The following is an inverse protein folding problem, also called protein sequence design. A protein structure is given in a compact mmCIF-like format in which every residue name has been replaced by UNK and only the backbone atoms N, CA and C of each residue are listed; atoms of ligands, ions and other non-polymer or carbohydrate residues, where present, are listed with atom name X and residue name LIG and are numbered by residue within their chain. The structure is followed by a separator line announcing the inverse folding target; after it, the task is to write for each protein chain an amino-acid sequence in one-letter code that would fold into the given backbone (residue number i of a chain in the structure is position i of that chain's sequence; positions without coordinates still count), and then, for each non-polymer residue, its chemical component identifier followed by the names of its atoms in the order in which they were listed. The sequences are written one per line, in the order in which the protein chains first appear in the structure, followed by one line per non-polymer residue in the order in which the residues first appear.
data_IF_580706022355
#
_entry.id   IF_580706022355
#
_cell.length_a   1.000
_cell.length_b   1.000
_cell.length_c   1.000
_cell.angle_alpha   90.00
_cell.angle_beta   90.00
_cell.angle_gamma   90.00
#
_symmetry.space_group_name_H-M   'P 1'
#
loop_
_entity.id
_entity.type
_entity.pdbx_description
1 polymer ?
#
# COMPACT_ATOMS: atom_id res chain seq x y z
N UNK A 1 -17.67 -7.28 -10.77
CA UNK A 1 -17.04 -8.06 -11.42
C UNK A 1 -15.97 -6.25 -12.02
N UNK A 2 -16.49 -5.02 -12.32
CA UNK A 2 -15.52 -3.81 -12.59
C UNK A 2 -14.60 -3.46 -11.76
N UNK A 3 -14.63 -3.40 -10.42
CA UNK A 3 -14.09 -3.10 -9.53
C UNK A 3 -12.17 -3.71 -9.63
N UNK A 4 -12.79 -4.50 -9.65
CA UNK A 4 -10.76 -5.48 -10.21
C UNK A 4 -9.80 -4.83 -10.96
N UNK A 5 -10.53 -4.38 -12.14
CA UNK A 5 -10.09 -4.28 -13.14
C UNK A 5 -9.19 -2.50 -13.38
N UNK A 6 -10.10 -1.79 -12.60
CA UNK A 6 -9.37 -0.56 -12.22
C UNK A 6 -7.88 -0.77 -11.65
N UNK A 7 -7.91 -1.34 -10.13
CA UNK A 7 -6.63 -1.37 -8.86
C UNK A 7 -5.97 -2.02 -9.71
N UNK A 8 -6.38 -3.08 -10.63
CA UNK A 8 -4.85 -3.52 -11.71
C UNK A 8 -4.02 -2.88 -12.64
N UNK A 9 -4.77 -1.67 -13.30
CA UNK A 9 -4.52 -0.98 -14.10
C UNK A 9 -3.95 -0.04 -13.39
N UNK A 10 -4.11 0.42 -12.60
CA UNK A 10 -3.46 1.48 -12.20
C UNK A 10 -2.00 0.39 -11.07
N UNK A 11 -1.64 -0.08 -10.48
CA UNK A 11 -1.56 -0.72 -10.05
C UNK A 11 0.42 -1.19 -11.13
N UNK A 12 -0.36 -2.33 -12.40
CA UNK A 12 0.36 -2.39 -13.51
C UNK A 12 1.18 -1.15 -14.01
N UNK A 13 0.51 -0.03 -14.26
CA UNK A 13 1.40 1.30 -15.07
C UNK A 13 2.33 1.30 -13.56
N UNK A 14 2.05 1.84 -12.24
CA UNK A 14 2.96 1.88 -11.25
C UNK A 14 3.99 1.12 -11.38
N UNK A 15 3.90 -0.39 -11.59
CA UNK A 15 4.71 -1.47 -11.82
C UNK A 15 6.07 -1.00 -12.53
N UNK A 16 5.32 -0.88 -13.84
CA UNK A 16 6.01 -0.62 -15.19
C UNK A 16 7.09 0.43 -15.25
N UNK A 17 6.59 1.38 -14.43
CA UNK A 17 7.50 3.20 -14.53
C UNK A 17 8.24 2.61 -13.38
N UNK A 18 8.45 2.06 -11.88
CA UNK A 18 9.20 1.19 -11.26
C UNK A 18 10.25 0.90 -11.67
N UNK A 19 9.55 -0.26 -12.54
CA UNK A 19 10.82 -1.48 -13.49
C UNK A 19 11.88 -1.27 -14.14
N UNK A 20 11.09 0.45 -15.08
CA UNK A 20 12.22 1.36 -15.41
C UNK A 20 12.57 2.41 -14.81
N UNK A 21 12.93 2.48 -13.66
CA UNK A 21 13.70 4.00 -12.93
C UNK A 21 15.31 3.09 -13.12
N UNK A 22 15.70 2.07 -12.64
CA UNK A 22 16.74 1.08 -12.47
C UNK A 22 17.43 1.24 -14.04
N UNK A 23 19.16 0.38 -13.65
CA UNK A 23 19.66 -0.04 -14.64
C UNK A 23 19.35 -1.47 -14.81
N UNK A 24 19.47 -2.48 -15.88
CA UNK A 24 19.06 -3.75 -15.88
C UNK A 24 18.09 -3.54 -16.82
N UNK A 25 17.39 -4.97 -16.99
CA UNK A 25 16.24 -5.51 -17.93
C UNK A 25 15.01 -4.84 -16.62
N UNK A 26 13.91 -4.16 -17.37
CA UNK A 26 13.02 -3.85 -16.54
C UNK A 26 12.06 -4.92 -16.59
N UNK A 27 11.92 -5.95 -15.44
CA UNK A 27 11.19 -6.78 -14.85
C UNK A 27 9.96 -6.56 -13.84
N UNK A 28 8.92 -7.28 -14.55
CA UNK A 28 7.57 -6.95 -13.51
C UNK A 28 7.33 -8.70 -13.16
N UNK A 29 6.93 -8.82 -11.72
CA UNK A 29 6.29 -10.21 -11.73
C UNK A 29 5.17 -10.02 -11.22
N UNK A 30 4.49 -10.82 -11.55
CA UNK A 30 3.07 -11.67 -11.29
C UNK A 30 2.88 -12.76 -10.22
N UNK A 31 1.96 -11.99 -9.10
CA UNK A 31 1.34 -13.17 -8.22
C UNK A 31 0.02 -13.18 -8.22
N UNK A 32 -0.54 -14.15 -7.24
CA UNK A 32 -1.80 -14.82 -7.71
C UNK A 32 -1.97 -14.74 -5.80
N UNK A 33 -2.82 -13.79 -5.02
CA UNK A 33 -2.77 -13.58 -3.71
C UNK A 33 -4.25 -13.89 -3.01
N UNK A 34 -3.50 -15.35 -1.92
CA UNK A 34 -4.98 -15.64 -1.30
C UNK A 34 -4.81 -15.52 0.27
N UNK A 35 -5.79 -14.70 1.08
CA UNK A 35 -5.42 -14.77 2.06
C UNK A 35 -6.13 -15.85 2.88
N UNK A 36 -4.88 -16.02 4.06
CA UNK A 36 -5.02 -17.55 5.37
C UNK A 36 -5.77 -16.66 6.69
N UNK A 37 -6.61 -17.31 7.11
CA UNK A 37 -7.45 -16.38 7.43
C UNK A 37 -6.52 -17.05 9.45
N UNK A 38 -6.02 -17.71 9.04
CA UNK A 38 -5.02 -18.27 10.31
C UNK A 38 -3.99 -16.90 11.19
N UNK A 39 -3.58 -15.74 9.68
CA UNK A 39 -2.71 -15.37 10.14
C UNK A 39 -3.90 -14.13 11.06
N UNK A 40 -2.41 -13.00 11.39
CA UNK A 40 -3.20 -12.04 11.92
C UNK A 40 -3.25 -10.24 10.67
N UNK A 41 -4.60 -10.52 10.42
CA UNK A 41 -4.46 -9.71 9.35
C UNK A 41 -5.64 -8.17 9.62
N UNK A 42 -4.56 -6.98 9.65
CA UNK A 42 -5.33 -5.83 9.33
C UNK A 42 -5.82 -5.51 8.34
N UNK A 43 -6.94 -5.20 8.29
CA UNK A 43 -7.49 -4.24 7.09
C UNK A 43 -8.41 -2.71 7.36
N UNK A 44 -7.76 -2.00 6.56
CA UNK A 44 -8.58 -0.99 6.23
C UNK A 44 -9.44 -0.60 5.09
N UNK A 45 -10.99 -0.50 4.92
CA UNK A 45 -11.26 -0.47 3.48
C UNK A 45 -11.32 0.85 2.80
N UNK A 46 -11.01 1.66 3.93
CA UNK A 46 -10.67 3.35 2.91
C UNK A 46 -9.77 3.92 4.05
N UNK A 47 -9.58 5.57 3.85
CA UNK A 47 -8.86 6.29 4.74
C UNK A 47 -9.73 6.35 5.97
N UNK A 48 -8.71 6.51 6.83
CA UNK A 48 -9.94 6.66 8.17
C UNK A 48 -9.12 6.76 9.21
N UNK A 49 -9.25 7.65 10.70
CA UNK A 49 -8.67 8.10 11.63
C UNK A 49 -7.75 6.96 12.13
N UNK A 50 -8.27 5.58 12.59
CA UNK A 50 -7.48 4.50 12.93
C UNK A 50 -6.43 3.94 11.70
N UNK A 51 -6.81 4.25 10.20
CA UNK A 51 -5.71 4.33 9.42
C UNK A 51 -4.58 5.45 9.92
N UNK A 52 -4.82 6.47 10.07
CA UNK A 52 -4.16 7.67 9.91
C UNK A 52 -2.96 7.56 11.58
N UNK A 53 -3.95 6.96 12.19
CA UNK A 53 -2.81 6.58 13.30
C UNK A 53 -2.22 5.61 13.45
N UNK A 54 -2.21 4.21 12.94
CA UNK A 54 -1.65 3.00 12.31
C UNK A 54 -0.79 3.53 11.97
N UNK A 55 -0.76 4.52 10.58
CA UNK A 55 0.48 4.83 9.77
C UNK A 55 1.15 5.95 10.77
N UNK A 56 0.86 6.67 11.25
CA UNK A 56 1.30 7.54 12.44
C UNK A 56 2.48 6.72 13.48
N UNK A 57 1.96 5.87 14.23
CA UNK A 57 2.28 4.94 14.99
C UNK A 57 3.48 4.13 14.20
N UNK A 58 3.32 3.76 13.23
CA UNK A 58 4.48 2.97 12.49
C UNK A 58 5.38 3.85 12.00
N UNK A 59 5.41 5.05 11.65
CA UNK A 59 6.50 6.12 11.40
C UNK A 59 7.33 7.03 12.47
N UNK A 60 6.55 7.09 13.94
CA UNK A 60 7.31 6.90 14.89
C UNK A 60 8.22 6.19 15.37
N UNK A 61 8.05 4.67 14.66
CA UNK A 61 9.09 3.83 14.91
C UNK A 61 8.43 2.64 16.05
N UNK A 62 7.35 2.72 16.01
CA UNK A 62 6.44 1.74 16.68
C UNK A 62 6.49 0.44 15.98
N UNK A 63 6.54 -1.01 16.78
CA UNK A 63 6.28 -2.37 15.95
C UNK A 63 4.64 -2.48 16.14
N UNK A 64 4.26 -3.63 15.25
CA UNK A 64 3.26 -4.12 15.21
C UNK A 64 3.21 -5.57 15.43
N UNK A 65 2.34 -6.56 15.55
CA UNK A 65 2.40 -8.28 15.12
C UNK A 65 1.14 -8.36 14.02
N UNK A 66 0.89 -7.21 13.38
CA UNK A 66 0.13 -8.08 12.14
C UNK A 66 1.49 -8.78 11.27
N UNK A 67 1.17 -9.64 10.46
CA UNK A 67 1.61 -10.42 9.43
C UNK A 67 1.45 -9.56 8.40
N UNK A 68 0.07 -9.56 8.31
CA UNK A 68 -0.93 -8.54 6.84
C UNK A 68 -0.99 -7.27 7.14
N UNK A 69 -1.08 -6.24 6.10
CA UNK A 69 -2.01 -5.03 6.44
C UNK A 69 -2.23 -4.72 4.84
N UNK A 70 -3.60 -4.21 5.16
CA UNK A 70 -4.59 -4.37 3.57
C UNK A 70 -4.76 -2.80 4.11
N UNK A 71 -5.05 -1.82 2.95
CA UNK A 71 -5.58 -0.96 2.80
C UNK A 71 -5.23 -0.04 1.76
N UNK A 72 -5.40 1.36 2.11
CA UNK A 72 -5.14 2.73 1.50
C UNK A 72 -3.40 2.89 1.16
N UNK A 73 -3.09 2.98 0.07
CA UNK A 73 -2.03 3.28 -0.11
C UNK A 73 -1.38 5.16 0.61
N UNK A 74 -0.59 5.15 1.10
CA UNK A 74 -0.05 6.16 1.94
C UNK A 74 1.01 6.59 0.27
N UNK A 75 0.48 6.95 -0.98
CA UNK A 75 1.05 7.87 -1.93
C UNK A 75 1.83 8.97 -1.63
N UNK A 76 2.95 9.16 -2.54
CA UNK A 76 3.84 10.71 -1.92
C UNK A 76 3.04 12.24 -1.55
N UNK A 77 1.74 12.27 -2.17
CA UNK A 77 0.86 13.28 -1.64
C UNK A 77 0.40 13.34 -0.15
N UNK A 78 -0.31 11.90 0.11
CA UNK A 78 -0.54 11.65 1.15
C UNK A 78 -0.15 11.12 2.47
N UNK A 79 1.30 10.58 2.13
CA UNK A 79 3.05 10.86 2.66
C UNK A 79 2.95 12.41 3.21
N UNK A 80 3.17 13.18 2.52
CA UNK A 80 3.43 14.23 2.81
C UNK A 80 2.61 15.02 3.98
N UNK A 81 1.05 14.50 3.66
CA UNK A 81 0.23 15.07 4.59
C UNK A 81 0.34 14.22 6.12
N UNK A 82 0.83 13.11 6.02
CA UNK A 82 0.81 11.91 7.46
C UNK A 82 1.95 13.00 7.95
N UNK A 83 3.39 12.93 6.92
CA UNK A 83 4.79 13.80 7.82
C UNK A 83 4.13 14.91 8.22
N UNK A 84 3.06 16.32 7.76
CA UNK A 84 3.12 17.56 8.75
C UNK A 84 1.94 17.40 9.58
N UNK A 85 1.25 16.02 9.93
CA UNK A 85 0.30 16.29 10.60
C UNK A 85 1.42 15.44 12.29
N UNK A 86 2.12 14.53 11.96
CA UNK A 86 3.07 14.13 12.89
C UNK A 86 4.02 15.80 13.18
N UNK A 87 4.21 16.26 12.52
CA UNK A 87 5.15 17.18 12.47
C UNK A 87 4.34 18.41 13.66
N UNK A 88 3.27 18.12 13.53
CA UNK A 88 2.22 19.22 14.37
C UNK A 88 2.12 20.25 13.36
N UNK A 89 2.28 20.30 12.02
CA UNK A 89 1.81 21.09 11.28
C UNK A 89 0.44 21.30 10.78
N UNK A 90 0.12 20.29 10.86
CA UNK A 90 -1.40 20.33 10.44
C UNK A 90 -2.24 19.63 11.39
N UNK A 91 -3.08 19.74 11.79
CA UNK A 91 -4.06 18.88 12.77
C UNK A 91 -5.21 17.96 12.27
N UNK A 92 -5.51 17.33 12.80
CA UNK A 92 -6.68 15.70 12.03
C UNK A 92 -7.15 16.46 11.32
N UNK A 93 -8.45 17.86 11.70
CA UNK A 93 -9.31 18.46 11.12
C UNK A 93 -8.68 18.30 9.32
N UNK A 94 -7.40 19.14 9.57
CA UNK A 94 -6.83 19.96 8.27
C UNK A 94 -6.35 18.74 7.56
N UNK A 95 -5.71 17.51 8.14
CA UNK A 95 -5.82 16.34 7.28
C UNK A 95 -6.87 16.23 6.65
N UNK A 96 -7.74 15.93 7.13
CA UNK A 96 -9.18 15.47 6.72
C UNK A 96 -9.47 16.39 5.37
N UNK A 97 -9.45 17.36 5.58
CA UNK A 97 -9.48 18.27 3.99
C UNK A 97 -8.91 18.29 3.10
N UNK A 98 -6.91 17.87 3.28
CA UNK A 98 -6.42 17.86 2.08
C UNK A 98 -6.68 16.23 1.70
N UNK A 99 -7.22 15.05 2.55
CA UNK A 99 -7.08 13.90 1.97
C UNK A 99 -8.33 13.26 1.45
N UNK A 100 -9.54 14.28 1.93
CA UNK A 100 -10.77 14.02 1.75
C UNK A 100 -11.32 13.97 -0.12
N UNK A 101 -10.37 14.44 -1.11
CA UNK A 101 -10.13 14.46 -2.43
C UNK A 101 -9.10 13.12 -3.22
N UNK A 102 -8.60 12.69 -2.20
CA UNK A 102 -7.75 11.65 -2.38
C UNK A 102 -8.18 10.31 -2.63
N UNK A 103 -7.89 9.73 -3.79
CA UNK A 103 -8.31 8.31 -3.96
C UNK A 103 -7.66 7.26 -3.98
N UNK A 104 -6.30 7.16 -2.52
CA UNK A 104 -5.64 6.26 -2.97
C UNK A 104 -5.90 4.94 -3.78
N UNK A 105 -4.84 3.89 -3.98
CA UNK A 105 -4.68 3.10 -4.61
C UNK A 105 -4.81 1.45 -3.52
N UNK A 106 -5.08 0.22 -3.39
CA UNK A 106 -5.36 -0.27 -2.77
C UNK A 106 -3.65 -1.24 -2.16
N UNK A 107 -3.05 -1.18 -1.17
CA UNK A 107 -2.27 -2.14 -0.68
C UNK A 107 -1.93 -3.17 -0.13
N UNK A 108 -1.40 -4.04 -0.34
CA UNK A 108 -0.90 -4.99 0.94
C UNK A 108 0.30 -5.21 1.08
N UNK A 109 0.96 -5.32 2.51
CA UNK A 109 2.38 -4.89 3.13
C UNK A 109 2.44 -6.16 3.77
N UNK A 110 3.39 -7.34 3.68
CA UNK A 110 3.42 -9.04 4.36
C UNK A 110 5.11 -8.40 5.05
N UNK A 111 4.59 -8.77 6.59
CA UNK A 111 5.48 -8.78 7.48
C UNK A 111 6.15 -9.93 8.15
N UNK A 112 5.40 -11.32 7.84
CA UNK A 112 6.00 -12.30 8.10
C UNK A 112 6.57 -13.46 6.93
N UNK A 113 7.12 -14.31 7.68
CA UNK A 113 7.34 -15.51 6.34
C UNK A 113 6.26 -16.74 5.92
N UNK A 114 5.29 -16.82 7.08
CA UNK A 114 4.06 -17.29 6.84
C UNK A 114 2.87 -16.36 5.42
N UNK A 115 2.86 -14.98 6.15
CA UNK A 115 2.22 -14.00 5.30
C UNK A 115 3.08 -14.02 3.67
N UNK A 116 4.41 -14.42 3.46
CA UNK A 116 4.38 -14.66 1.80
C UNK A 116 3.95 -15.93 1.72
N UNK A 117 4.05 -17.15 2.29
CA UNK A 117 2.88 -18.34 1.80
C UNK A 117 1.87 -18.16 1.11
N UNK A 118 0.90 -16.58 1.12
CA UNK A 118 -0.41 -16.41 0.73
C UNK A 118 -0.12 -15.80 -0.74
N UNK A 119 1.13 -15.78 -0.85
CA UNK A 119 1.61 -15.64 -2.35
C UNK A 119 2.26 -16.68 -3.78
N UNK A 120 1.66 -16.75 -4.49
CA UNK A 120 1.62 -17.64 -5.79
C UNK A 120 2.15 -17.13 -7.00
N UNK A 121 3.61 -17.04 -7.23
CA UNK A 121 4.23 -16.84 -8.35
C UNK A 121 3.44 -17.51 -9.86
N UNK A 122 3.06 -16.32 -10.93
CA UNK A 122 2.39 -16.84 -12.19
C UNK A 122 3.25 -16.57 -12.96
N UNK A 123 4.08 -15.67 -13.33
CA UNK A 123 5.21 -15.05 -14.36
C UNK A 123 5.72 -14.16 -13.99
N UNK A 124 7.19 -13.90 -14.38
CA UNK A 124 7.45 -13.07 -14.62
C UNK A 124 8.44 -12.47 -16.23
N UNK A 125 7.55 -10.61 -16.52
CA UNK A 125 7.70 -10.36 -17.91
C UNK A 125 8.60 -8.84 -17.74
N UNK A 126 9.57 -8.82 -18.89
CA UNK A 126 10.66 -8.18 -19.02
C UNK A 126 9.58 -7.07 -20.00
N UNK A 127 9.38 -5.85 -19.37
CA UNK A 127 8.15 -4.75 -20.11
C UNK A 127 8.63 -3.10 -19.74
N UNK A 128 8.82 -2.15 -20.86
CA UNK A 128 9.65 -1.30 -21.46
C UNK A 128 8.09 -0.43 -21.15
N UNK A 129 8.63 1.27 -20.66
CA UNK A 129 7.67 2.10 -20.67
C UNK A 129 7.34 2.35 -21.91
#
# INVERSE_FOLDING_TARGET
MSYNLKYYWIALRQAIRWANRGIGEPIINFYEYEPNESLNILKFPEISDEWLDFIAKCRSGATHNYDIVEGPMANDTVWNYVNDFLAGRINRKQFWALAEFKYPTHQISFHTLSALNCLKFVKSEVIYD
#
